data_IF_763031475567
#
_entry.id   IF_763031475567
#
_cell.length_a   1.000
_cell.length_b   1.000
_cell.length_c   1.000
_cell.angle_alpha   90.00
_cell.angle_beta   90.00
_cell.angle_gamma   90.00
#
_symmetry.space_group_name_H-M   'P 1'
#
loop_
_entity.id
_entity.type
_entity.pdbx_description
1 polymer ?
#
# COMPACT_ATOMS: atom_id res chain seq x y z
N UNK A 1 9.52 30.29 18.44
CA UNK A 1 9.80 28.57 18.28
C UNK A 1 9.07 28.24 16.85
N UNK A 2 9.54 27.56 16.48
CA UNK A 2 9.36 27.01 14.61
C UNK A 2 8.74 25.28 15.86
N UNK A 3 7.39 25.40 15.60
CA UNK A 3 6.60 24.04 16.24
C UNK A 3 7.12 22.99 14.86
N UNK A 4 7.86 21.83 15.32
CA UNK A 4 8.71 21.26 14.04
C UNK A 4 7.51 20.34 13.84
N UNK A 5 7.43 20.52 12.46
CA UNK A 5 6.45 19.45 11.82
C UNK A 5 7.15 17.71 12.27
N UNK A 6 5.96 17.39 12.73
CA UNK A 6 6.18 16.10 13.42
C UNK A 6 5.91 14.60 12.14
N UNK A 7 7.25 14.38 12.12
CA UNK A 7 7.34 13.26 11.19
C UNK A 7 6.28 12.61 11.20
N UNK A 8 5.83 12.42 9.85
CA UNK A 8 4.81 10.81 9.75
C UNK A 8 5.67 9.85 9.41
N UNK A 9 5.41 8.66 10.43
CA UNK A 9 5.78 7.15 10.55
C UNK A 9 4.50 6.42 10.79
N UNK A 10 5.48 4.82 10.40
CA UNK A 10 4.41 4.24 10.29
C UNK A 10 5.37 3.07 11.81
N UNK A 11 4.42 3.30 12.97
CA UNK A 11 4.41 2.09 13.92
C UNK A 11 3.96 1.15 14.39
N UNK A 12 4.70 0.20 15.14
CA UNK A 12 3.99 -1.28 15.63
C UNK A 12 3.56 -0.98 16.89
N UNK A 13 2.13 -1.74 17.33
CA UNK A 13 1.89 -2.57 18.39
C UNK A 13 1.62 -3.56 18.25
N UNK A 14 1.80 -4.44 19.26
CA UNK A 14 1.18 -6.16 19.95
C UNK A 14 0.45 -6.30 21.07
N UNK A 15 -0.60 -6.59 20.63
CA UNK A 15 -1.75 -7.30 21.64
C UNK A 15 -2.06 -8.77 21.79
N UNK A 16 -1.92 -9.77 23.00
CA UNK A 16 -2.59 -11.05 23.33
C UNK A 16 -4.11 -10.92 22.77
N UNK A 17 -4.86 -9.88 23.19
CA UNK A 17 -6.28 -10.01 23.15
C UNK A 17 -6.94 -8.83 22.33
N UNK A 18 -6.45 -8.45 21.87
CA UNK A 18 -7.41 -7.11 21.20
C UNK A 18 -7.56 -6.21 21.46
N UNK A 19 -7.50 -6.13 23.44
CA UNK A 19 -7.80 -4.79 24.02
C UNK A 19 -6.97 -4.33 24.64
N UNK A 20 -6.06 -4.89 25.38
CA UNK A 20 -4.64 -4.24 26.18
C UNK A 20 -3.68 -4.14 25.05
N UNK A 21 -2.96 -3.36 24.37
CA UNK A 21 -1.76 -2.62 23.36
C UNK A 21 -0.50 -2.45 23.69
N UNK A 22 0.46 -2.86 23.67
CA UNK A 22 1.61 -2.62 23.86
C UNK A 22 1.97 -2.03 22.74
N UNK A 23 2.97 -0.61 22.84
CA UNK A 23 3.33 0.51 21.64
C UNK A 23 5.06 -0.90 21.79
N UNK A 24 5.31 -1.01 20.62
CA UNK A 24 7.02 -1.72 20.47
C UNK A 24 7.43 -0.29 19.14
N UNK A 25 6.86 0.51 18.92
CA UNK A 25 7.99 1.63 17.76
C UNK A 25 8.10 1.81 17.00
N UNK A 26 8.46 2.96 16.50
CA UNK A 26 8.54 3.48 14.49
C UNK A 26 8.87 1.75 13.87
N UNK A 27 8.34 1.44 13.12
CA UNK A 27 9.25 0.29 12.67
C UNK A 27 9.42 1.18 11.10
N UNK A 28 8.75 2.13 9.97
CA UNK A 28 9.55 2.85 9.32
C UNK A 28 9.27 4.03 9.01
N UNK A 29 10.12 5.37 8.65
CA UNK A 29 10.79 6.19 8.81
C UNK A 29 10.48 6.75 6.98
N UNK A 30 10.17 8.19 6.77
CA UNK A 30 10.34 8.45 5.69
C UNK A 30 11.81 8.87 5.31
N UNK A 31 12.17 8.19 4.05
CA UNK A 31 13.32 8.44 3.50
C UNK A 31 13.60 8.55 2.13
N UNK A 32 14.00 9.14 1.43
CA UNK A 32 14.39 9.75 -0.01
C UNK A 32 13.23 10.22 -0.26
N UNK A 33 13.61 10.58 -1.94
CA UNK A 33 12.10 11.87 -2.60
C UNK A 33 11.12 11.00 -2.17
N UNK A 34 10.34 9.53 -2.58
CA UNK A 34 9.14 9.14 -2.46
C UNK A 34 8.42 9.46 -1.09
N UNK A 35 8.89 9.24 -0.16
CA UNK A 35 8.25 9.54 1.22
C UNK A 35 8.79 10.16 2.07
N UNK A 36 9.76 11.08 1.45
CA UNK A 36 10.60 12.17 2.23
C UNK A 36 9.58 12.93 3.09
N UNK A 37 8.86 13.53 2.80
CA UNK A 37 7.24 14.25 3.67
C UNK A 37 6.82 13.28 4.27
N UNK A 38 6.52 11.86 4.52
CA UNK A 38 5.77 11.33 5.60
C UNK A 38 5.74 9.86 4.65
N UNK A 39 5.42 8.77 5.92
CA UNK A 39 4.98 7.64 5.49
C UNK A 39 3.95 7.31 6.30
N UNK A 40 2.49 6.82 5.66
CA UNK A 40 1.01 6.31 6.28
C UNK A 40 0.52 5.08 5.67
N UNK A 41 -0.40 4.74 6.57
CA UNK A 41 -1.59 3.72 5.60
C UNK A 41 -1.16 2.47 5.26
N UNK A 42 -0.44 1.60 6.50
CA UNK A 42 0.64 0.87 5.66
C UNK A 42 -0.86 -0.61 6.06
N UNK A 43 -0.77 -1.29 4.81
CA UNK A 43 -1.02 -2.67 5.08
C UNK A 43 -0.27 -3.80 4.61
N UNK A 44 -0.43 -4.25 5.72
CA UNK A 44 0.85 -6.03 5.96
C UNK A 44 0.12 -7.05 5.58
N UNK A 45 0.44 -8.08 4.86
CA UNK A 45 0.57 -9.13 3.95
C UNK A 45 1.46 -10.22 4.46
N UNK A 46 1.01 -11.28 4.66
CA UNK A 46 1.94 -12.84 4.23
C UNK A 46 2.50 -12.78 3.09
N UNK A 47 3.84 -12.82 2.58
CA UNK A 47 4.05 -13.61 1.76
C UNK A 47 3.37 -15.33 1.62
N UNK A 48 2.93 -15.00 0.32
CA UNK A 48 2.10 -16.86 -0.13
C UNK A 48 2.33 -17.14 -1.43
N UNK A 49 2.79 -18.07 -1.85
CA UNK A 49 2.66 -19.09 -3.57
C UNK A 49 1.42 -19.79 -3.67
N UNK A 50 1.37 -19.79 -4.69
CA UNK A 50 0.43 -20.69 -5.28
C UNK A 50 1.09 -22.07 -5.87
N UNK A 51 0.71 -23.21 -5.00
CA UNK A 51 1.51 -24.74 -5.38
C UNK A 51 0.34 -24.86 -6.61
N UNK A 52 0.83 -26.13 -6.82
CA UNK A 52 0.33 -26.87 -8.14
C UNK A 52 -0.85 -27.50 -8.09
N UNK A 53 -1.44 -27.84 -7.16
CA UNK A 53 -2.53 -27.87 -6.45
C UNK A 53 -4.10 -27.17 -6.25
N UNK A 54 -3.42 -25.67 -6.64
CA UNK A 54 -3.98 -24.26 -6.47
C UNK A 54 -4.40 -23.44 -5.09
N UNK A 55 -3.44 -24.25 -4.12
CA UNK A 55 -3.56 -23.72 -2.80
C UNK A 55 -2.82 -22.55 -2.55
N UNK A 56 -3.20 -21.85 -1.85
CA UNK A 56 -2.09 -20.71 -0.95
C UNK A 56 -0.77 -21.63 0.09
N UNK A 57 0.14 -21.54 -0.33
CA UNK A 57 1.30 -21.53 0.72
C UNK A 57 1.87 -20.66 1.47
N UNK A 58 2.04 -20.58 2.54
CA UNK A 58 2.36 -19.68 2.90
C UNK A 58 4.01 -19.60 3.13
N UNK A 59 4.81 -18.28 2.63
CA UNK A 59 6.01 -18.37 2.45
C UNK A 59 6.79 -17.40 3.65
N UNK A 60 7.94 -17.89 4.28
CA UNK A 60 8.59 -16.78 5.05
C UNK A 60 8.83 -15.15 4.22
N UNK A 61 8.32 -14.80 5.69
CA UNK A 61 8.26 -12.62 5.27
C UNK A 61 6.99 -12.31 4.97
N UNK A 62 7.23 -11.03 5.04
CA UNK A 62 5.69 -10.39 5.10
C UNK A 62 6.15 -9.36 4.11
N UNK A 63 4.56 -8.37 3.22
CA UNK A 63 5.14 -7.58 2.67
C UNK A 63 4.01 -6.36 3.04
N UNK A 64 4.94 -5.36 3.41
CA UNK A 64 4.12 -4.09 3.70
C UNK A 64 4.22 -3.09 2.20
N UNK A 65 2.31 -2.60 2.37
CA UNK A 65 1.83 -1.81 0.88
C UNK A 65 2.02 -0.26 2.00
N UNK A 66 2.28 0.75 1.59
CA UNK A 66 1.99 2.44 2.60
C UNK A 66 1.89 3.23 1.40
N UNK A 67 1.47 4.16 1.83
CA UNK A 67 1.36 5.34 1.23
C UNK A 67 2.31 6.39 1.83
N UNK A 68 3.16 6.76 0.47
CA UNK A 68 4.55 7.54 0.69
C UNK A 68 4.00 8.85 0.03
N UNK A 69 4.34 10.12 1.37
CA UNK A 69 4.24 11.23 0.67
C UNK A 69 5.76 11.92 -0.04
N UNK A 70 6.01 12.20 -1.25
CA UNK A 70 6.92 12.77 -1.45
C UNK A 70 7.48 13.89 -1.50
N UNK A 71 8.54 14.18 -0.92
CA UNK A 71 9.12 15.28 -0.85
C UNK A 71 9.24 16.28 -2.10
N UNK A 72 9.36 16.06 -2.70
CA UNK A 72 9.67 16.91 -4.13
C UNK A 72 8.44 17.37 -4.98
N UNK A 73 7.52 16.87 -4.96
CA UNK A 73 6.27 17.08 -5.45
C UNK A 73 4.66 17.08 -4.60
N UNK A 74 5.03 16.58 -3.35
CA UNK A 74 4.02 16.73 -2.35
C UNK A 74 3.24 15.27 -3.29
N UNK A 75 3.09 14.86 -4.17
CA UNK A 75 1.70 13.77 -4.40
C UNK A 75 2.24 12.63 -3.52
N UNK A 76 1.21 12.28 -3.29
CA UNK A 76 1.09 10.53 -2.21
C UNK A 76 1.03 9.48 -3.50
N UNK A 77 1.89 8.61 -3.39
CA UNK A 77 2.15 7.62 -4.31
C UNK A 77 2.38 6.05 -2.53
N UNK A 78 1.78 5.13 -3.96
CA UNK A 78 1.74 3.53 -2.71
C UNK A 78 3.50 3.01 -3.12
N UNK A 79 4.00 2.55 -2.29
CA UNK A 79 5.55 1.99 -1.93
C UNK A 79 5.29 0.91 -1.14
N UNK A 80 6.03 0.05 -1.63
CA UNK A 80 6.50 -1.56 -0.81
C UNK A 80 7.74 -1.70 0.13
N UNK A 81 7.54 -2.42 1.09
CA UNK A 81 8.69 -2.50 2.04
C UNK A 81 8.05 -4.17 2.46
N UNK A 82 9.71 -4.91 2.60
CA UNK A 82 9.57 -6.18 3.04
C UNK A 82 10.02 -6.22 4.64
N UNK A 83 9.69 -7.17 4.79
CA UNK A 83 10.02 -8.31 6.26
C UNK A 83 10.09 -9.48 6.78
N UNK A 84 11.23 -10.18 7.33
CA UNK A 84 11.21 -11.36 8.07
C UNK A 84 10.73 -11.79 9.55
N UNK A 85 10.52 -10.49 10.04
CA UNK A 85 10.35 -10.31 11.68
C UNK A 85 9.11 -9.37 11.68
N UNK A 86 8.60 -8.87 10.90
CA UNK A 86 7.58 -7.62 11.58
C UNK A 86 8.88 -5.93 12.00
N UNK A 87 9.27 -6.17 12.06
CA UNK A 87 10.44 -4.96 13.21
C UNK A 87 11.22 -4.37 12.30
N UNK A 88 12.25 -5.14 11.33
CA UNK A 88 13.11 -4.74 10.20
C UNK A 88 12.40 -4.83 9.60
N UNK A 89 12.17 -3.62 8.10
CA UNK A 89 11.36 -3.57 7.08
C UNK A 89 12.90 -2.84 6.10
N UNK A 90 12.51 -3.29 4.84
CA UNK A 90 13.31 -3.28 3.50
C UNK A 90 12.58 -2.60 2.76
N UNK A 91 12.85 -1.52 2.31
CA UNK A 91 11.98 -0.51 1.48
C UNK A 91 12.64 -1.03 -0.25
N UNK A 92 11.47 -1.72 -0.37
CA UNK A 92 11.15 -1.76 -2.37
C UNK A 92 11.06 -1.04 -3.43
N UNK A 93 10.80 0.31 -2.39
CA UNK A 93 9.92 1.55 -3.49
C UNK A 93 8.72 1.55 -4.02
N UNK A 94 8.43 2.26 -5.45
CA UNK A 94 7.70 1.97 -6.17
C UNK A 94 6.60 1.12 -6.31
N UNK A 95 5.62 1.24 -5.99
CA UNK A 95 4.56 0.10 -6.50
C UNK A 95 3.50 0.71 -7.70
N UNK A 96 2.94 2.14 -7.35
CA UNK A 96 2.07 2.75 -8.26
C UNK A 96 2.50 4.31 -7.79
N UNK A 97 2.29 4.67 -9.08
CA UNK A 97 2.72 6.03 -9.19
C UNK A 97 0.95 6.60 -9.54
N UNK A 98 1.09 7.90 -9.01
CA UNK A 98 -0.62 9.03 -9.63
C UNK A 98 -0.54 8.45 -10.95
N UNK A 99 -2.04 8.91 -11.53
CA UNK A 99 -2.26 9.02 -13.19
C UNK A 99 -1.13 9.64 -13.87
N UNK A 100 -0.74 9.98 -15.13
CA UNK A 100 0.04 10.76 -15.76
C UNK A 100 -0.64 11.49 -16.57
N UNK A 101 -1.66 11.83 -17.01
CA UNK A 101 -2.81 12.76 -16.99
C UNK A 101 -3.49 13.82 -16.45
N UNK A 102 -3.06 14.76 -16.55
CA UNK A 102 -4.32 15.71 -15.91
C UNK A 102 -5.89 15.15 -15.54
N UNK A 103 -6.08 14.46 -16.56
CA UNK A 103 -7.78 13.57 -16.63
C UNK A 103 -7.81 12.77 -16.17
N UNK A 104 -6.54 11.82 -16.09
CA UNK A 104 -6.72 10.82 -15.13
C UNK A 104 -7.15 10.80 -12.89
N UNK A 105 -8.15 9.93 -13.07
CA UNK A 105 -9.02 10.39 -11.95
C UNK A 105 -8.22 9.99 -10.79
N UNK A 106 -7.07 9.97 -10.40
CA UNK A 106 -5.95 9.50 -9.87
C UNK A 106 -4.74 10.30 -9.93
N UNK A 107 -4.59 11.54 -10.68
CA UNK A 107 -3.70 11.98 -11.12
C UNK A 107 -3.04 13.24 -9.89
N UNK A 108 -3.69 13.02 -9.19
CA UNK A 108 -3.26 14.15 -7.73
C UNK A 108 -2.66 13.19 -6.66
N UNK A 109 -3.59 12.27 -6.57
CA UNK A 109 -2.01 10.96 -5.88
C UNK A 109 -3.34 9.70 -5.59
N UNK A 110 -2.32 8.91 -4.83
CA UNK A 110 -3.43 7.15 -4.63
C UNK A 110 -2.27 6.99 -3.31
N UNK A 111 -3.46 6.19 -2.80
CA UNK A 111 -3.13 6.02 -1.21
C UNK A 111 -3.89 4.88 -1.04
N UNK A 112 -4.31 4.57 0.59
CA UNK A 112 -4.45 3.40 1.26
C UNK A 112 -4.54 2.49 0.90
N UNK A 113 -3.66 1.66 0.24
CA UNK A 113 -3.37 0.39 -0.82
C UNK A 113 -4.08 -0.37 0.53
N UNK A 114 -4.87 -1.38 0.71
CA UNK A 114 -5.44 -2.52 1.04
C UNK A 114 -5.01 -3.84 0.29
N UNK A 115 -4.11 -5.16 0.38
CA UNK A 115 -4.31 -6.02 -0.40
C UNK A 115 -4.81 -7.28 0.02
N UNK A 116 -5.77 -8.13 -0.30
CA UNK A 116 -6.12 -9.36 -0.09
C UNK A 116 -5.67 -10.67 -1.09
N UNK A 117 -5.95 -11.71 -0.83
CA UNK A 117 -5.53 -12.89 -1.36
C UNK A 117 -6.53 -13.49 -1.94
N UNK A 118 -7.36 -13.76 -2.92
CA UNK A 118 -8.55 -14.63 -3.58
C UNK A 118 -8.24 -15.86 -4.04
N UNK A 119 -9.44 -16.84 -4.35
CA UNK A 119 -8.64 -18.13 -3.93
C UNK A 119 -8.31 -18.21 -6.19
N UNK A 120 -8.61 -16.85 -7.09
CA UNK A 120 -8.76 -17.44 -8.26
C UNK A 120 -6.71 -17.42 -8.24
N UNK A 121 -6.08 -17.36 -7.59
CA UNK A 121 -4.55 -17.62 -7.91
C UNK A 121 -3.93 -15.63 -7.68
N UNK A 122 -4.21 -14.76 -7.42
CA UNK A 122 -4.21 -13.44 -7.26
C UNK A 122 -4.36 -12.32 -6.05
N UNK A 123 -3.33 -11.76 -5.94
CA UNK A 123 -4.19 -10.80 -4.89
C UNK A 123 -4.42 -9.20 -5.66
N UNK A 124 -5.21 -9.18 -4.87
CA UNK A 124 -5.77 -7.80 -5.18
C UNK A 124 -5.27 -6.54 -4.27
N UNK A 125 -5.19 -5.44 -5.19
CA UNK A 125 -4.84 -4.06 -3.97
C UNK A 125 -6.07 -3.28 -4.60
N UNK A 126 -6.62 -3.09 -3.04
CA UNK A 126 -7.68 -1.47 -3.18
C UNK A 126 -6.94 -0.62 -2.71
N UNK A 127 -7.02 0.85 -3.81
CA UNK A 127 -7.02 1.58 -3.29
C UNK A 127 -7.32 2.69 -3.57
N UNK A 128 -7.20 3.99 -2.71
CA UNK A 128 -7.68 5.61 -2.98
C UNK A 128 -7.29 6.45 -4.24
N UNK A 129 -7.35 6.28 -4.87
CA UNK A 129 -7.31 8.12 -6.35
C UNK A 129 -7.69 9.23 -6.27
N UNK A 130 -7.36 10.06 -6.01
CA UNK A 130 -7.98 11.46 -6.00
C UNK A 130 -7.42 11.69 -7.37
N UNK A 131 -8.33 13.33 -8.25
CA UNK A 131 -8.06 13.75 -9.41
C UNK A 131 -7.84 15.25 -8.91
N UNK A 132 -7.24 15.85 -9.99
CA UNK A 132 -7.28 17.49 -9.73
C UNK A 132 -8.54 18.07 -9.12
N UNK A 133 -9.93 17.73 -9.48
CA UNK A 133 -10.48 18.40 -8.98
C UNK A 133 -11.22 17.81 -7.67
N UNK A 134 -10.40 16.91 -7.14
CA UNK A 134 -10.71 16.94 -5.71
C UNK A 134 -11.58 15.78 -5.24
N UNK A 135 -12.06 15.28 -6.36
CA UNK A 135 -12.62 13.42 -6.38
C UNK A 135 -12.19 12.59 -6.27
N UNK A 136 -12.40 11.84 -5.52
CA UNK A 136 -11.78 10.16 -4.83
C UNK A 136 -12.84 9.65 -5.16
N UNK A 137 -11.93 8.27 -5.75
CA UNK A 137 -12.51 7.06 -6.17
C UNK A 137 -11.61 5.83 -6.02
N UNK A 138 -12.38 4.68 -5.71
CA UNK A 138 -11.85 2.99 -5.24
C UNK A 138 -11.09 2.82 -6.42
N UNK A 139 -9.67 2.17 -6.86
CA UNK A 139 -9.11 1.45 -7.71
C UNK A 139 -8.72 0.19 -7.23
N UNK A 140 -8.53 -0.70 -8.53
CA UNK A 140 -8.25 -2.19 -8.22
C UNK A 140 -7.12 -2.46 -9.09
N UNK A 141 -5.99 -2.83 -8.54
CA UNK A 141 -4.72 -3.56 -9.18
C UNK A 141 -4.60 -5.20 -8.73
N UNK A 142 -4.30 -5.71 -9.76
CA UNK A 142 -3.89 -7.07 -9.86
C UNK A 142 -2.18 -7.64 -9.85
N UNK A 143 -2.29 -8.91 -8.76
CA UNK A 143 -1.32 -9.48 -8.97
C UNK A 143 -0.67 -10.81 -8.42
N UNK A 144 0.32 -11.45 -9.29
CA UNK A 144 0.43 -13.22 -8.65
C UNK A 144 1.42 -13.09 -7.70
N UNK A 145 2.49 -12.12 -7.85
CA UNK A 145 3.63 -12.46 -7.09
C UNK A 145 3.88 -10.96 -5.83
N UNK A 146 3.25 -9.99 -5.62
CA UNK A 146 3.03 -8.87 -4.92
C UNK A 146 4.11 -8.02 -5.25
N UNK A 147 4.87 -8.10 -6.34
CA UNK A 147 5.99 -7.10 -6.40
C UNK A 147 5.56 -6.58 -7.86
N UNK A 148 4.82 -7.48 -9.08
CA UNK A 148 4.36 -6.83 -10.32
C UNK A 148 2.83 -6.63 -10.14
N UNK A 149 2.44 -5.08 -10.43
CA UNK A 149 1.14 -4.89 -10.34
C UNK A 149 0.43 -4.56 -11.21
N UNK A 150 -0.97 -4.55 -12.15
CA UNK A 150 -1.23 -4.15 -13.21
C UNK A 150 -2.86 -3.57 -12.08
N UNK A 151 -2.98 -2.49 -13.44
CA UNK A 151 -4.36 -1.90 -12.83
C UNK A 151 -5.51 -2.71 -13.88
N UNK A 152 -6.49 -3.72 -12.89
CA UNK A 152 -7.66 -4.21 -13.20
C UNK A 152 -8.68 -2.78 -13.77
N UNK A 153 -8.90 -2.96 -14.89
CA UNK A 153 -10.19 -2.16 -15.70
C UNK A 153 -11.52 -3.17 -15.13
N UNK A 154 -12.15 -3.02 -14.28
CA UNK A 154 -13.87 -3.33 -14.03
C UNK A 154 -14.29 -3.03 -15.48
N UNK A 155 -15.03 -4.09 -16.07
CA UNK A 155 -15.34 -3.43 -17.32
C UNK A 155 -17.04 -4.13 -16.52
N UNK A 156 -17.49 -2.88 -15.75
CA UNK A 156 -19.03 -3.20 -15.26
C UNK A 156 -19.77 -2.77 -15.61
N UNK A 157 -20.54 -3.67 -16.77
CA UNK A 157 -21.54 -3.81 -17.48
C UNK A 157 -22.73 -3.97 -16.17
N UNK A 158 -23.85 -3.23 -15.60
CA UNK A 158 -24.49 -3.11 -15.27
C UNK A 158 -25.46 -3.06 -16.25
N UNK A 159 -26.57 -4.60 -16.86
CA UNK A 159 -27.61 -4.26 -16.89
C UNK A 159 -28.74 -4.30 -16.21
N UNK A 160 -29.48 -3.25 -16.21
CA UNK A 160 -30.42 -3.29 -15.37
C UNK A 160 -31.52 -3.36 -16.45
N UNK A 161 -32.18 -4.95 -16.44
CA UNK A 161 -33.38 -5.08 -16.97
C UNK A 161 -34.44 -4.66 -16.39
#
# INVERSE_FOLDING_TARGET
MLKGTKEKCIGMGSSNNGFGWTKEGIILRPSGPLDGAGCARANVIRKATLNDEGFWEEEKGWMMFYEGVSSEDGKHRILAAESDDLKTWNKLGLVMNCGESDDAWDSSGVGSPHVIRLDDGYYRMYYTGEGLDGQTAIGVMKSSDLKSWQREQAEVSFAFE
#
